data_IF_565021866325
#
_entry.id   IF_565021866325
#
_cell.length_a   1.000
_cell.length_b   1.000
_cell.length_c   1.000
_cell.angle_alpha   90.00
_cell.angle_beta   90.00
_cell.angle_gamma   90.00
#
_symmetry.space_group_name_H-M   'P 1'
#
loop_
_entity.id
_entity.type
_entity.pdbx_description
1 polymer ?
#
# COMPACT_ATOMS: atom_id res chain seq x y z
N UNK A 1 30.52 2.78 -25.19
CA UNK A 1 30.68 4.24 -25.00
C UNK A 1 31.74 5.15 -24.34
N UNK A 2 32.42 6.40 -25.00
CA UNK A 2 32.95 6.65 -24.40
C UNK A 2 33.08 7.69 -23.24
N UNK A 3 33.87 7.90 -22.35
CA UNK A 3 33.15 8.38 -20.99
C UNK A 3 32.65 9.63 -20.39
N UNK A 4 33.16 10.72 -21.26
CA UNK A 4 32.81 12.74 -21.09
C UNK A 4 31.37 12.01 -22.30
N UNK A 5 31.06 11.33 -22.90
CA UNK A 5 29.74 11.05 -23.59
C UNK A 5 28.71 10.10 -22.31
N UNK A 6 29.27 9.31 -21.60
CA UNK A 6 28.66 9.20 -20.64
C UNK A 6 28.05 9.98 -19.16
N UNK A 7 29.17 10.80 -19.25
CA UNK A 7 28.66 11.90 -18.10
C UNK A 7 27.88 12.82 -18.49
N UNK A 8 27.94 13.45 -19.98
CA UNK A 8 27.16 14.32 -20.55
C UNK A 8 26.02 13.69 -20.66
N UNK A 9 25.61 12.58 -21.50
CA UNK A 9 24.05 12.17 -21.54
C UNK A 9 23.23 11.80 -19.91
N UNK A 10 24.14 11.55 -18.48
CA UNK A 10 24.26 11.07 -17.57
C UNK A 10 23.67 12.48 -16.89
N UNK A 11 24.34 13.79 -17.04
CA UNK A 11 24.20 15.29 -16.35
C UNK A 11 22.58 15.87 -17.49
N UNK A 12 22.50 15.01 -18.52
CA UNK A 12 21.39 15.74 -19.28
C UNK A 12 20.21 14.33 -19.12
N UNK A 13 20.10 13.74 -18.58
CA UNK A 13 18.73 12.93 -18.85
C UNK A 13 17.61 13.38 -17.49
N UNK A 14 16.59 13.64 -18.53
CA UNK A 14 15.40 14.01 -17.53
C UNK A 14 14.03 13.15 -17.55
N UNK A 15 14.07 12.61 -16.55
CA UNK A 15 12.82 11.89 -16.22
C UNK A 15 11.37 12.17 -15.94
N UNK A 16 11.32 13.87 -17.44
CA UNK A 16 9.88 13.83 -17.68
C UNK A 16 9.98 15.21 -18.41
N UNK A 17 9.21 15.53 -19.57
CA UNK A 17 8.96 16.68 -20.09
C UNK A 17 9.80 18.10 -19.79
N UNK A 18 10.43 18.47 -20.19
CA UNK A 18 10.76 20.05 -19.61
C UNK A 18 10.18 20.86 -20.57
N UNK A 19 9.35 22.15 -19.88
CA UNK A 19 8.49 22.97 -20.80
C UNK A 19 9.37 24.34 -20.82
N UNK A 20 9.79 24.34 -21.92
CA UNK A 20 10.54 25.80 -22.45
C UNK A 20 12.16 25.11 -22.93
N UNK A 21 12.92 26.05 -23.32
CA UNK A 21 14.00 26.31 -23.70
C UNK A 21 15.23 26.14 -22.83
N UNK A 22 15.09 25.60 -21.60
CA UNK A 22 16.36 25.69 -20.73
C UNK A 22 17.42 24.27 -21.12
N UNK A 23 17.97 25.14 -22.10
CA UNK A 23 19.02 24.61 -22.61
C UNK A 23 20.33 25.28 -22.10
N UNK A 24 20.27 24.90 -20.80
CA UNK A 24 21.63 25.68 -19.92
C UNK A 24 22.34 24.63 -19.24
N UNK A 25 23.14 24.06 -19.58
CA UNK A 25 24.47 22.98 -18.84
C UNK A 25 24.34 22.86 -17.18
N UNK A 26 24.23 24.19 -16.84
CA UNK A 26 23.44 24.79 -15.39
C UNK A 26 22.61 25.13 -15.18
N UNK A 27 21.25 24.66 -15.98
CA UNK A 27 19.92 25.06 -15.24
C UNK A 27 19.32 24.07 -14.26
N UNK A 28 19.63 24.99 -12.83
CA UNK A 28 19.24 24.35 -11.64
C UNK A 28 17.80 24.05 -11.78
N UNK A 29 17.18 23.71 -12.78
CA UNK A 29 15.39 23.56 -12.82
C UNK A 29 14.85 22.19 -12.05
N UNK A 30 16.44 21.04 -12.16
CA UNK A 30 16.73 20.29 -11.15
C UNK A 30 16.26 20.35 -9.73
N UNK A 31 17.36 21.61 -9.45
CA UNK A 31 17.83 21.98 -7.79
C UNK A 31 16.75 22.92 -7.59
N UNK A 32 16.02 23.66 -8.43
CA UNK A 32 14.70 24.69 -7.91
C UNK A 32 13.62 24.32 -8.30
N UNK A 33 12.96 23.42 -7.96
CA UNK A 33 11.60 23.52 -7.52
C UNK A 33 11.47 22.12 -6.91
N UNK A 34 10.38 21.92 -5.85
CA UNK A 34 9.84 20.98 -4.90
C UNK A 34 9.26 19.91 -5.50
N UNK A 35 9.42 18.52 -5.24
CA UNK A 35 9.03 17.10 -5.70
C UNK A 35 8.23 17.22 -6.57
N UNK A 36 9.19 17.97 -8.09
CA UNK A 36 9.05 17.25 -9.60
C UNK A 36 8.69 15.81 -9.82
N UNK A 37 8.69 14.67 -8.50
CA UNK A 37 8.50 13.25 -8.50
C UNK A 37 7.32 12.83 -9.06
N UNK A 38 6.10 13.77 -8.90
CA UNK A 38 4.81 14.19 -9.58
C UNK A 38 4.81 13.74 -10.69
N UNK A 39 5.54 14.63 -11.65
CA UNK A 39 5.91 14.34 -13.04
C UNK A 39 6.52 12.94 -14.00
N UNK A 40 6.76 12.35 -12.67
CA UNK A 40 7.45 11.10 -13.37
C UNK A 40 6.09 9.98 -13.71
N UNK A 41 5.09 10.03 -12.50
CA UNK A 41 3.95 9.47 -12.63
C UNK A 41 3.91 8.64 -14.49
N UNK A 42 3.60 9.42 -15.06
CA UNK A 42 3.54 8.87 -16.70
C UNK A 42 4.77 7.61 -17.15
N UNK A 43 5.56 8.02 -16.97
CA UNK A 43 6.64 6.47 -16.82
C UNK A 43 6.56 5.71 -16.04
N UNK A 44 6.17 5.95 -14.54
CA UNK A 44 5.97 4.80 -13.26
C UNK A 44 4.62 3.98 -14.30
N UNK A 45 3.86 4.60 -14.88
CA UNK A 45 2.87 3.78 -15.58
C UNK A 45 3.40 2.91 -16.99
N UNK A 46 3.62 3.80 -18.12
CA UNK A 46 4.19 3.05 -19.03
C UNK A 46 5.80 2.28 -18.77
N UNK A 47 6.18 2.20 -17.63
CA UNK A 47 7.17 1.33 -17.60
C UNK A 47 6.91 0.00 -17.02
N UNK A 48 5.58 -0.37 -16.50
CA UNK A 48 4.89 -1.62 -15.95
C UNK A 48 4.25 -2.00 -16.89
N UNK A 49 3.45 -1.42 -17.16
CA UNK A 49 1.97 -1.44 -18.52
C UNK A 49 1.77 -2.82 -19.03
N UNK A 50 2.91 -2.98 -19.90
CA UNK A 50 3.35 -4.06 -20.79
C UNK A 50 3.80 -5.27 -20.00
N UNK A 51 4.22 -5.35 -18.61
CA UNK A 51 4.59 -6.15 -17.61
C UNK A 51 3.33 -6.76 -16.96
N UNK A 52 2.49 -5.87 -17.14
CA UNK A 52 1.09 -6.20 -16.45
C UNK A 52 0.24 -6.73 -17.37
N UNK A 53 0.17 -6.35 -18.72
CA UNK A 53 -0.97 -6.80 -19.43
C UNK A 53 -0.44 -8.36 -20.09
N UNK A 54 1.25 -8.40 -19.87
CA UNK A 54 1.54 -10.21 -20.36
C UNK A 54 1.62 -10.91 -19.61
N UNK A 55 1.99 -10.50 -18.40
CA UNK A 55 2.76 -11.62 -17.37
C UNK A 55 1.52 -11.55 -15.77
N UNK A 56 0.62 -10.59 -15.22
CA UNK A 56 -0.54 -10.60 -14.68
C UNK A 56 -1.51 -11.87 -15.07
N UNK A 57 -1.33 -12.60 -14.12
CA UNK A 57 -2.69 -13.47 -14.04
C UNK A 57 -3.95 -13.02 -13.69
N UNK A 58 -5.10 -12.68 -14.13
CA UNK A 58 -6.00 -11.49 -14.05
C UNK A 58 -7.15 -12.65 -13.40
N UNK A 59 -7.02 -13.86 -13.51
CA UNK A 59 -7.96 -14.64 -12.84
C UNK A 59 -7.45 -15.57 -11.82
N UNK A 60 -5.90 -15.92 -11.74
CA UNK A 60 -5.62 -16.75 -10.86
C UNK A 60 -4.17 -16.16 -10.24
N UNK A 61 -3.93 -14.82 -10.60
CA UNK A 61 -2.67 -13.99 -9.72
C UNK A 61 -2.79 -13.95 -8.75
N UNK A 62 -1.28 -14.31 -7.95
CA UNK A 62 -1.16 -13.42 -6.78
C UNK A 62 0.13 -12.75 -6.67
N UNK A 63 -0.38 -11.45 -6.23
CA UNK A 63 0.04 -10.37 -6.18
C UNK A 63 0.41 -9.82 -4.76
N UNK A 64 1.81 -9.15 -4.14
CA UNK A 64 1.92 -8.54 -2.94
C UNK A 64 2.29 -7.02 -2.95
N UNK A 65 2.10 -6.11 -1.98
CA UNK A 65 2.06 -4.91 -2.03
C UNK A 65 3.39 -4.49 -1.03
N UNK A 66 4.30 -3.79 -1.16
CA UNK A 66 5.11 -3.51 0.14
C UNK A 66 5.67 -2.38 -0.15
N UNK A 67 6.33 -1.47 0.37
CA UNK A 67 7.91 -0.44 0.24
C UNK A 67 8.79 -0.77 0.18
N UNK A 68 8.94 0.09 -0.76
CA UNK A 68 10.68 -0.04 -1.14
C UNK A 68 11.62 0.95 -1.02
N UNK A 69 12.61 1.41 0.00
CA UNK A 69 13.54 1.77 -0.03
C UNK A 69 14.43 2.42 -1.20
N UNK A 70 14.62 3.52 -1.74
CA UNK A 70 15.61 3.98 -3.08
C UNK A 70 16.97 4.89 -2.14
N UNK A 71 18.30 4.22 -1.44
CA UNK A 71 18.80 4.62 -1.09
C UNK A 71 19.09 6.18 -2.06
N UNK A 72 19.53 7.04 -0.92
CA UNK A 72 19.63 8.40 -1.66
C UNK A 72 20.25 9.21 -0.40
N UNK A 73 21.58 9.89 -0.41
CA UNK A 73 22.00 11.20 0.56
C UNK A 73 21.51 12.56 0.09
N UNK A 74 21.57 12.64 -1.37
CA UNK A 74 21.28 13.94 -2.22
C UNK A 74 20.16 14.68 -1.21
N UNK A 75 20.96 16.04 -1.31
CA UNK A 75 20.29 16.75 -0.43
C UNK A 75 18.92 17.21 -0.91
N UNK A 76 18.85 17.18 -2.49
CA UNK A 76 17.53 17.67 -2.92
C UNK A 76 16.47 16.85 -2.95
N UNK A 77 16.41 15.48 -2.23
CA UNK A 77 15.31 14.92 -2.37
C UNK A 77 14.53 15.14 -1.04
N UNK A 78 13.26 15.50 -1.64
CA UNK A 78 12.13 16.55 -0.51
C UNK A 78 11.91 15.36 0.84
N UNK A 79 11.47 14.01 0.36
CA UNK A 79 10.95 13.35 0.66
C UNK A 79 12.20 12.21 0.99
N UNK A 80 12.52 12.23 2.17
CA UNK A 80 12.87 11.00 2.51
C UNK A 80 13.19 10.19 3.58
N UNK A 81 12.91 8.96 3.78
CA UNK A 81 12.81 8.18 5.30
C UNK A 81 13.96 7.73 5.69
N UNK A 82 14.22 7.76 6.74
CA UNK A 82 15.44 6.85 7.31
C UNK A 82 14.89 5.51 8.56
N UNK A 83 15.51 4.68 7.74
CA UNK A 83 14.96 2.91 8.16
C UNK A 83 16.34 2.27 8.73
N UNK A 84 16.51 2.24 10.16
CA UNK A 84 17.83 1.10 10.59
C UNK A 84 17.49 -0.40 10.13
N UNK A 85 16.37 -0.54 9.28
CA UNK A 85 15.87 -2.27 8.98
C UNK A 85 16.18 -2.28 7.35
N UNK A 86 17.03 -1.41 6.70
CA UNK A 86 16.31 -1.45 5.00
C UNK A 86 18.07 -0.88 4.80
N UNK A 87 18.07 -1.64 3.70
CA UNK A 87 19.44 -1.44 3.29
C UNK A 87 19.94 -0.16 2.74
N UNK A 88 20.40 0.91 2.94
CA UNK A 88 20.84 2.21 2.47
C UNK A 88 20.62 3.22 3.38
N UNK A 89 19.85 2.78 4.81
CA UNK A 89 19.56 3.75 5.79
C UNK A 89 18.76 4.93 6.04
N UNK A 90 18.45 5.34 4.41
CA UNK A 90 17.63 7.11 4.47
C UNK A 90 17.81 7.08 2.69
N UNK A 91 16.54 7.68 2.66
CA UNK A 91 16.20 7.90 0.70
C UNK A 91 14.66 7.80 0.90
N UNK A 92 14.33 8.03 -0.86
CA UNK A 92 12.79 8.22 -0.86
C UNK A 92 12.33 6.32 -0.76
N UNK A 93 11.14 6.63 -0.41
CA UNK A 93 10.07 5.47 -0.38
C UNK A 93 9.54 4.98 -1.19
N UNK A 94 9.05 4.25 -1.96
CA UNK A 94 8.51 3.77 -3.05
C UNK A 94 7.15 2.56 -2.58
N UNK A 95 6.32 2.99 -2.98
CA UNK A 95 5.08 1.70 -2.85
C UNK A 95 5.16 0.89 -3.84
N UNK A 96 5.11 -0.57 -3.48
CA UNK A 96 5.45 -1.54 -5.11
C UNK A 96 4.49 -2.50 -4.96
N UNK A 97 4.09 -2.90 -6.62
CA UNK A 97 2.98 -4.42 -6.64
C UNK A 97 4.04 -5.15 -7.47
N UNK A 98 3.99 -6.65 -6.83
CA UNK A 98 5.05 -7.60 -7.54
C UNK A 98 3.82 -8.61 -7.54
N UNK A 99 4.27 -9.60 -8.06
CA UNK A 99 3.62 -10.58 -8.53
C UNK A 99 4.96 -11.59 -7.07
N UNK A 100 4.45 -12.73 -6.40
CA UNK A 100 5.10 -13.48 -5.25
C UNK A 100 5.76 -14.54 -6.24
N UNK A 101 4.92 -14.97 -7.33
CA UNK A 101 5.89 -16.14 -7.94
C UNK A 101 6.50 -16.49 -8.64
N UNK A 102 6.36 -14.72 -9.64
CA UNK A 102 7.38 -14.63 -10.63
C UNK A 102 8.30 -14.10 -10.72
N UNK A 103 8.24 -13.42 -9.28
CA UNK A 103 9.26 -11.59 -8.48
C UNK A 103 9.29 -10.61 -9.58
N UNK A 104 8.10 -10.59 -10.00
CA UNK A 104 8.16 -9.67 -11.48
C UNK A 104 7.25 -8.37 -10.90
N UNK A 105 7.95 -6.99 -10.68
CA UNK A 105 7.37 -5.65 -10.64
C UNK A 105 6.37 -5.91 -11.12
N UNK A 106 5.24 -5.34 -11.04
CA UNK A 106 4.25 -4.72 -11.76
C UNK A 106 3.66 -3.31 -12.06
N UNK A 107 4.42 -2.29 -10.74
CA UNK A 107 4.17 -1.36 -10.65
C UNK A 107 5.12 -0.57 -9.22
N UNK A 108 5.44 0.47 -9.46
CA UNK A 108 6.24 1.28 -8.29
C UNK A 108 5.48 2.49 -8.69
N UNK A 109 5.04 3.03 -7.50
CA UNK A 109 5.16 4.83 -6.92
C UNK A 109 5.86 5.25 -6.33
N UNK A 110 6.55 6.54 -6.09
CA UNK A 110 7.16 7.16 -5.49
C UNK A 110 6.37 8.04 -4.11
N UNK A 111 6.77 7.69 -2.65
CA UNK A 111 5.60 8.32 -2.19
C UNK A 111 6.28 9.91 -2.15
N UNK A 112 5.08 10.74 -2.44
CA UNK A 112 5.44 12.55 -2.45
C UNK A 112 4.25 12.90 -1.55
N UNK A 113 5.15 14.30 -0.69
CA UNK A 113 4.39 14.84 0.41
C UNK A 113 2.89 14.89 -0.04
N UNK A 114 2.13 15.13 1.04
CA UNK A 114 0.60 15.10 0.79
C UNK A 114 -0.43 14.08 -0.55
N UNK A 115 0.12 12.98 -0.78
CA UNK A 115 -0.55 12.10 -1.32
C UNK A 115 -1.04 10.56 -0.65
N UNK A 116 -2.16 10.81 -0.10
CA UNK A 116 -2.14 9.42 1.07
C UNK A 116 -2.92 8.16 0.03
N UNK A 117 -2.73 8.36 -1.43
CA UNK A 117 -3.68 7.69 -2.34
C UNK A 117 -2.90 6.46 -3.09
N UNK A 118 -1.62 6.54 -2.68
CA UNK A 118 -0.55 6.00 -3.80
C UNK A 118 -0.65 4.29 -3.77
N UNK A 119 -1.36 3.36 -3.25
CA UNK A 119 -1.49 1.98 -2.96
C UNK A 119 -2.38 1.97 -3.74
N UNK A 120 -3.85 2.91 -3.98
CA UNK A 120 -4.78 2.60 -4.84
C UNK A 120 -4.88 2.74 -6.03
N UNK A 121 -3.71 3.83 -6.25
CA UNK A 121 -3.34 4.40 -7.37
C UNK A 121 -2.47 3.20 -8.24
N UNK A 122 -1.78 2.97 -7.53
CA UNK A 122 -1.51 1.39 -7.92
C UNK A 122 -1.55 -0.02 -8.32
N UNK A 123 -2.89 0.11 -7.35
CA UNK A 123 -3.77 -0.89 -7.73
C UNK A 123 -4.56 -0.89 -8.65
N UNK A 124 -5.24 0.75 -8.96
CA UNK A 124 -5.77 0.69 -10.10
C UNK A 124 -5.33 0.80 -11.72
N UNK A 125 -4.00 0.67 -11.64
CA UNK A 125 -3.09 0.58 -12.90
C UNK A 125 -3.08 -1.23 -13.23
N UNK A 126 -3.88 -1.71 -12.59
CA UNK A 126 -3.20 -3.13 -12.70
C UNK A 126 -4.72 -3.44 -13.74
N UNK A 127 -5.41 -2.16 -13.99
CA UNK A 127 -6.44 -2.98 -14.62
C UNK A 127 -7.07 -4.73 -14.66
N UNK A 128 -7.65 -4.78 -13.23
CA UNK A 128 -8.16 -6.23 -12.91
C UNK A 128 -9.65 -5.63 -13.11
N UNK A 129 -10.14 -7.09 -13.86
CA UNK A 129 -11.50 -6.85 -14.56
C UNK A 129 -12.07 -7.36 -12.82
N UNK A 130 -13.91 -6.65 -13.29
CA UNK A 130 -14.44 -7.01 -11.86
C UNK A 130 -15.21 -8.24 -12.44
N UNK A 131 -16.14 -8.80 -11.07
CA UNK A 131 -16.26 -10.26 -11.27
C UNK A 131 -15.90 -11.40 -11.83
N UNK A 132 -14.42 -11.53 -12.05
CA UNK A 132 -13.86 -12.84 -12.33
C UNK A 132 -14.92 -14.09 -11.60
N UNK A 133 -14.93 -15.28 -12.25
CA UNK A 133 -14.75 -16.63 -11.02
C UNK A 133 -13.89 -17.14 -9.98
N UNK A 134 -12.45 -16.43 -10.71
CA UNK A 134 -10.93 -16.65 -9.42
C UNK A 134 -10.56 -15.27 -9.85
N UNK A 135 -10.06 -15.37 -8.26
CA UNK A 135 -10.29 -14.03 -7.36
C UNK A 135 -8.58 -13.84 -7.84
N UNK A 136 -8.13 -12.71 -7.86
CA UNK A 136 -6.77 -12.26 -7.65
C UNK A 136 -6.40 -12.17 -6.14
N UNK A 137 -5.18 -12.60 -5.72
CA UNK A 137 -5.28 -12.64 -4.26
C UNK A 137 -4.14 -11.88 -4.25
N UNK A 138 -4.21 -10.72 -3.25
CA UNK A 138 -3.49 -9.97 -2.60
C UNK A 138 -3.00 -9.65 -1.38
N UNK A 139 -1.52 -9.95 -0.76
CA UNK A 139 -1.13 -10.08 0.32
C UNK A 139 -0.54 -8.52 0.68
N UNK A 140 -0.55 -8.11 2.01
CA UNK A 140 0.12 -7.03 2.20
C UNK A 140 0.85 -7.74 3.67
N UNK A 141 2.00 -6.40 4.18
CA UNK A 141 2.53 -6.77 5.10
C UNK A 141 1.33 -6.44 6.11
N UNK A 142 1.92 -5.74 7.44
CA UNK A 142 1.20 -5.13 8.66
C UNK A 142 1.47 -4.19 8.15
N UNK A 143 2.32 -2.79 7.83
CA UNK A 143 2.02 -1.82 7.05
C UNK A 143 1.00 -1.02 6.43
N UNK A 144 0.17 -2.08 5.76
CA UNK A 144 -0.09 -2.06 4.66
C UNK A 144 -2.12 -2.25 5.11
N UNK A 145 -2.03 -3.72 5.92
CA UNK A 145 -3.15 -4.32 6.28
C UNK A 145 -4.02 -3.48 7.14
N UNK A 146 -4.50 -2.32 7.34
CA UNK A 146 -5.56 -1.68 8.27
C UNK A 146 -6.73 -1.54 7.14
N UNK A 147 -7.73 -1.41 8.04
CA UNK A 147 -8.99 -1.88 7.53
C UNK A 147 -9.45 -1.07 6.60
N UNK A 148 -8.97 0.52 6.21
CA UNK A 148 -8.64 1.19 4.71
C UNK A 148 -8.71 0.62 4.05
N UNK A 149 -7.22 0.25 3.81
CA UNK A 149 -6.44 -0.38 2.72
C UNK A 149 -7.46 -1.58 2.19
N UNK A 150 -7.74 -2.83 2.99
CA UNK A 150 -8.29 -4.17 3.26
C UNK A 150 -9.63 -3.80 2.58
N UNK A 151 -10.37 -2.93 2.81
CA UNK A 151 -11.90 -2.13 2.27
C UNK A 151 -11.59 -1.76 0.81
N UNK A 152 -10.49 -0.93 0.67
CA UNK A 152 -10.37 -0.84 -0.85
C UNK A 152 -9.81 -1.55 -1.80
N UNK A 153 -9.03 -2.70 -1.40
CA UNK A 153 -8.97 -4.32 -2.27
C UNK A 153 -10.35 -5.05 -2.60
N UNK A 154 -10.87 -4.80 -1.26
CA UNK A 154 -11.97 -5.60 -1.59
C UNK A 154 -13.05 -5.23 -2.51
N UNK A 155 -12.98 -3.66 -2.49
CA UNK A 155 -14.35 -2.83 -3.59
C UNK A 155 -13.44 -3.35 -5.29
N UNK A 156 -12.32 -3.95 -4.93
CA UNK A 156 -11.49 -4.09 -6.42
C UNK A 156 -11.68 -6.12 -6.78
N UNK A 157 -13.24 -6.50 -6.45
CA UNK A 157 -12.77 -8.17 -5.80
C UNK A 157 -11.39 -8.82 -5.88
N UNK A 158 -10.39 -8.11 -5.30
CA UNK A 158 -9.29 -8.86 -4.76
C UNK A 158 -9.58 -9.27 -3.24
N UNK A 159 -9.04 -10.83 -3.05
CA UNK A 159 -8.70 -11.28 -2.16
C UNK A 159 -7.41 -11.42 -0.98
N UNK A 160 -7.91 -10.38 0.11
CA UNK A 160 -6.91 -9.84 1.07
C UNK A 160 -5.96 -10.77 1.61
N UNK A 161 -5.20 -11.01 2.16
CA UNK A 161 -4.48 -11.79 3.05
C UNK A 161 -3.27 -10.41 3.27
N UNK A 162 -3.69 -10.38 4.87
CA UNK A 162 -2.98 -9.49 5.62
C UNK A 162 -2.38 -9.56 7.07
N UNK A 163 -1.17 -9.53 7.60
CA UNK A 163 -0.47 -10.00 8.62
C UNK A 163 -1.26 -8.40 10.26
N UNK A 164 -2.05 -8.89 11.11
CA UNK A 164 -2.21 -7.92 11.75
C UNK A 164 -0.94 -7.65 12.53
N UNK A 165 -0.92 -6.20 12.74
CA UNK A 165 0.60 -5.78 13.75
C UNK A 165 -0.41 -5.79 15.23
N UNK A 166 0.02 -4.68 16.55
CA UNK A 166 -0.38 -4.60 17.64
C UNK A 166 -2.04 -4.99 17.48
N UNK A 167 -2.69 -4.97 18.21
CA UNK A 167 -4.18 -4.87 18.56
C UNK A 167 -4.89 -3.94 19.02
N UNK A 168 -5.55 -2.87 18.15
CA UNK A 168 -5.81 -1.69 18.41
C UNK A 168 -4.92 -0.78 17.15
N UNK A 169 -4.98 -1.37 16.28
CA UNK A 169 -3.76 -0.32 15.19
C UNK A 169 -4.28 -0.17 14.33
N UNK A 170 -5.84 0.19 14.09
CA UNK A 170 -6.65 0.27 12.92
C UNK A 170 -6.57 -0.91 11.65
N UNK A 171 -5.83 -2.01 12.21
CA UNK A 171 -6.20 -3.10 11.20
C UNK A 171 -7.68 -3.21 11.70
N UNK A 172 -8.38 -4.36 10.63
CA UNK A 172 -9.63 -4.94 10.68
C UNK A 172 -10.04 -5.28 11.95
N UNK A 173 -9.14 -6.16 12.64
CA UNK A 173 -9.27 -6.59 14.10
C UNK A 173 -9.32 -5.84 15.07
N UNK A 174 -10.66 -5.55 16.07
CA UNK A 174 -10.76 -4.86 17.00
C UNK A 174 -11.25 -5.71 17.67
N UNK A 175 -10.64 -5.51 19.44
CA UNK A 175 -11.96 -6.33 20.08
C UNK A 175 -13.34 -5.62 20.00
N UNK A 176 -14.38 -6.59 20.67
CA UNK A 176 -15.58 -6.37 20.71
C UNK A 176 -15.38 -4.57 21.20
N UNK A 177 -14.87 -4.65 22.90
CA UNK A 177 -14.90 -3.41 23.13
C UNK A 177 -14.59 -2.01 22.88
N UNK A 178 -12.99 -1.85 22.05
CA UNK A 178 -12.32 -1.58 20.81
C UNK A 178 -13.10 -0.64 19.83
N UNK A 179 -13.82 -1.92 19.16
CA UNK A 179 -15.06 -1.61 18.44
C UNK A 179 -16.22 -0.50 18.98
N UNK A 180 -16.58 -1.06 19.85
CA UNK A 180 -17.90 -0.64 20.65
C UNK A 180 -17.39 0.87 21.16
N UNK A 181 -15.97 0.97 22.00
CA UNK A 181 -15.78 2.64 22.14
C UNK A 181 -15.46 3.48 21.04
N UNK A 182 -15.02 2.95 19.63
CA UNK A 182 -14.74 3.56 18.53
C UNK A 182 -15.72 4.05 17.70
N UNK A 183 -17.02 3.23 17.90
CA UNK A 183 -18.37 3.78 17.91
C UNK A 183 -19.11 5.12 18.64
N UNK A 184 -19.00 4.77 19.85
CA UNK A 184 -19.71 5.78 20.63
C UNK A 184 -18.62 7.17 20.65
N UNK A 185 -17.40 7.00 20.25
CA UNK A 185 -16.64 8.36 20.13
C UNK A 185 -17.42 8.69 18.35
N UNK A 186 -17.52 7.84 17.66
CA UNK A 186 -17.78 8.49 16.19
C UNK A 186 -19.26 9.06 16.36
N UNK A 187 -20.21 8.28 16.97
CA UNK A 187 -21.36 8.48 17.33
C UNK A 187 -21.58 10.06 17.64
N UNK A 188 -20.78 10.72 18.88
CA UNK A 188 -20.83 10.99 19.35
C UNK A 188 -20.38 12.64 17.93
N UNK A 189 -19.38 12.25 17.31
CA UNK A 189 -18.73 13.64 16.68
C UNK A 189 -18.97 13.40 15.05
N UNK A 190 -19.81 12.61 14.55
CA UNK A 190 -20.60 12.68 12.92
C UNK A 190 -21.77 11.68 13.52
N UNK A 191 -22.66 12.51 12.82
CA UNK A 191 -24.47 12.08 13.11
C UNK A 191 -24.48 10.48 12.21
N UNK A 192 -23.75 9.44 12.21
CA UNK A 192 -24.20 8.33 12.15
C UNK A 192 -25.17 7.69 12.75
N UNK A 193 -26.45 7.48 11.59
CA UNK A 193 -27.39 6.64 11.82
C UNK A 193 -27.20 5.64 12.57
N UNK A 194 -28.71 4.43 13.51
CA UNK A 194 -28.19 3.53 13.87
C UNK A 194 -27.65 2.43 12.96
N UNK A 195 -28.36 2.92 11.54
CA UNK A 195 -28.27 1.94 10.11
C UNK A 195 -27.38 1.74 10.10
N UNK A 196 -26.09 2.63 10.08
CA UNK A 196 -25.34 2.82 9.26
C UNK A 196 -23.86 1.99 10.21
N UNK A 197 -24.41 2.26 11.54
CA UNK A 197 -23.56 1.45 12.58
C UNK A 197 -24.07 -0.08 13.12
N UNK A 198 -24.88 -0.13 12.70
CA UNK A 198 -25.36 -1.56 12.22
C UNK A 198 -24.84 -2.52 11.14
N UNK A 199 -24.89 -1.85 10.05
CA UNK A 199 -24.09 -2.11 8.86
C UNK A 199 -22.75 -2.11 8.79
N UNK A 200 -21.86 -1.56 9.32
CA UNK A 200 -20.71 -1.29 9.70
C UNK A 200 -20.39 -2.73 10.99
N UNK A 201 -21.10 -2.86 11.76
CA UNK A 201 -21.15 -4.06 12.85
C UNK A 201 -21.26 -5.48 11.58
N UNK A 202 -22.40 -5.46 10.72
CA UNK A 202 -22.45 -6.71 10.15
C UNK A 202 -21.23 -7.17 9.42
N UNK A 203 -20.59 -5.51 9.25
CA UNK A 203 -19.47 -6.08 7.73
C UNK A 203 -17.95 -6.22 9.09
N UNK A 204 -17.59 -5.57 10.30
CA UNK A 204 -16.81 -5.35 10.80
C UNK A 204 -17.03 -6.60 12.34
N UNK A 205 -18.24 -7.18 12.01
CA UNK A 205 -18.44 -8.02 13.01
C UNK A 205 -17.38 -9.68 12.68
N UNK A 206 -17.21 -9.97 11.95
CA UNK A 206 -16.35 -10.83 11.69
C UNK A 206 -14.82 -11.07 12.19
N UNK A 207 -14.56 -9.47 12.15
CA UNK A 207 -12.68 -9.20 12.52
C UNK A 207 -12.91 -9.24 13.93
N UNK A 208 -14.40 -8.88 14.62
CA UNK A 208 -14.26 -8.58 16.42
C UNK A 208 -13.33 -10.00 17.00
N UNK A 209 -12.89 -9.66 17.84
CA UNK A 209 -11.91 -10.26 18.51
C UNK A 209 -12.87 -10.34 20.08
N UNK A 210 -13.03 -11.29 20.48
CA UNK A 210 -13.16 -11.36 22.14
C UNK A 210 -12.54 -10.65 22.76
N UNK A 211 -12.37 -10.11 24.03
CA UNK A 211 -11.20 -9.58 24.89
C UNK A 211 -10.75 -10.13 25.91
N UNK A 212 -10.79 -11.28 26.27
CA UNK A 212 -10.39 -12.84 26.99
C UNK A 212 -9.43 -13.59 26.13
N UNK A 213 -9.33 -13.25 24.78
CA UNK A 213 -8.46 -14.37 23.86
C UNK A 213 -7.14 -14.04 24.08
N UNK A 214 -6.49 -14.90 25.13
CA UNK A 214 -4.45 -14.26 25.14
C UNK A 214 -4.05 -15.34 24.05
N UNK A 215 -4.67 -15.07 22.94
CA UNK A 215 -4.29 -15.76 21.45
C UNK A 215 -2.69 -15.83 20.92
N UNK A 216 -2.08 -16.73 20.92
CA UNK A 216 -0.86 -17.41 19.50
C UNK A 216 -1.00 -16.80 18.49
N UNK A 217 -0.90 -17.62 17.54
CA UNK A 217 -0.74 -17.56 16.68
C UNK A 217 -2.37 -17.92 16.14
N UNK A 218 -3.34 -16.79 15.76
CA UNK A 218 -4.80 -17.08 15.38
C UNK A 218 -4.68 -16.80 13.67
N UNK A 219 -5.59 -17.28 13.41
CA UNK A 219 -5.63 -17.12 11.82
C UNK A 219 -7.58 -17.15 11.55
N UNK A 220 -7.74 -15.86 11.23
CA UNK A 220 -8.94 -15.37 11.39
C UNK A 220 -8.92 -15.26 9.91
N UNK A 221 -10.40 -15.44 9.46
CA UNK A 221 -11.08 -15.35 8.23
C UNK A 221 -12.00 -14.70 8.48
N UNK A 222 -12.34 -13.57 7.64
CA UNK A 222 -13.73 -12.70 7.92
C UNK A 222 -14.15 -13.06 5.83
N UNK A 223 -15.16 -12.93 5.75
CA UNK A 223 -15.87 -13.54 4.36
C UNK A 223 -17.01 -12.61 4.17
N UNK A 224 -16.84 -11.51 3.36
CA UNK A 224 -18.01 -10.72 2.86
C UNK A 224 -18.07 -11.36 1.80
N UNK A 225 -19.19 -11.73 2.01
CA UNK A 225 -20.55 -12.00 0.86
C UNK A 225 -20.80 -11.07 0.28
N UNK A 226 -20.23 -10.76 -1.12
CA UNK A 226 -21.49 -9.66 -1.67
C UNK A 226 -22.67 -10.32 -2.47
N UNK A 227 -23.79 -9.54 -2.76
CA UNK A 227 -25.13 -10.23 -2.95
C UNK A 227 -24.32 -11.20 -4.62
N UNK A 228 -23.31 -10.82 -5.31
CA UNK A 228 -23.48 -11.05 -6.45
C UNK A 228 -21.62 -11.23 -7.04
N UNK A 229 -20.73 -11.19 -5.55
CA UNK A 229 -19.42 -11.07 -5.66
C UNK A 229 -18.64 -11.60 -4.67
N UNK A 230 -17.54 -12.17 -5.08
CA UNK A 230 -16.86 -13.09 -4.07
C UNK A 230 -16.68 -12.68 -2.73
N UNK A 231 -15.83 -13.52 -2.07
CA UNK A 231 -15.47 -14.15 -0.65
C UNK A 231 -14.24 -13.26 -0.04
N UNK A 232 -14.66 -12.42 0.76
CA UNK A 232 -13.04 -11.46 0.66
C UNK A 232 -12.79 -12.25 1.66
N UNK A 233 -11.83 -13.34 1.50
CA UNK A 233 -11.00 -13.63 2.86
C UNK A 233 -10.00 -13.04 3.28
N UNK A 234 -9.66 -12.12 4.81
CA UNK A 234 -8.32 -12.22 5.32
C UNK A 234 -7.73 -12.03 6.21
N UNK A 235 -6.69 -13.58 6.23
CA UNK A 235 -5.94 -13.84 7.53
C UNK A 235 -4.59 -13.17 8.09
N UNK A 236 -5.16 -13.02 9.02
CA UNK A 236 -4.33 -12.37 10.34
C UNK A 236 -3.49 -13.34 10.80
N UNK A 237 -2.07 -12.83 11.05
CA UNK A 237 -0.84 -13.60 11.89
C UNK A 237 0.04 -12.74 13.09
N UNK A 238 -1.05 -12.71 14.23
CA UNK A 238 -0.34 -11.97 15.56
C UNK A 238 1.09 -12.62 15.62
N UNK A 239 1.95 -12.02 15.58
CA UNK A 239 3.98 -12.15 15.72
C UNK A 239 3.89 -12.21 17.15
N UNK A 240 4.32 -13.39 17.92
CA UNK A 240 4.37 -13.39 19.02
C UNK A 240 5.59 -13.50 19.44
N UNK A 241 6.44 -12.98 18.60
CA UNK A 241 7.75 -12.33 19.36
C UNK A 241 8.19 -11.21 18.97
N UNK A 242 7.09 -10.08 18.39
CA UNK A 242 7.09 -9.07 18.85
C UNK A 242 7.32 -8.52 20.49
N UNK A 243 8.66 -8.11 20.72
CA UNK A 243 8.85 -7.98 21.75
C UNK A 243 8.42 -6.55 22.39
N UNK A 244 7.09 -6.00 22.01
CA UNK A 244 6.85 -5.04 23.08
C UNK A 244 5.39 -5.68 23.70
N UNK A 245 5.22 -6.40 24.31
CA UNK A 245 4.47 -6.44 25.87
C UNK A 245 4.18 -5.28 25.93
N UNK A 246 2.63 -5.15 25.78
CA UNK A 246 1.84 -4.39 26.56
C UNK A 246 1.64 -4.49 28.22
N UNK A 247 2.13 -4.11 29.10
CA UNK A 247 1.97 -4.24 30.34
C UNK A 247 3.05 -4.80 31.28
N UNK A 248 4.21 -4.73 31.26
CA UNK A 248 4.43 -4.60 32.44
C UNK A 248 5.00 -3.29 32.93
N UNK A 249 4.19 -2.71 33.93
CA UNK A 249 4.78 -1.96 35.07
C UNK A 249 5.36 -2.97 36.01
#
# INVERSE_FOLDING_TARGET
MERDRFIAIQSCTCGYAQAGRTASVHSNAWTQQGAMLRRMKEIEVALFERSVDALLDKENGFIVVDDELIASRAADVEQKAVSNRKRGKEGPVADCIACSMLSTCFGMRLRVTNDSSNVDRLLDSLHIPKNTECGIELAFDRGYGKLAAVLAAADRDLDVITIAGTLGSRHPYNTVEEWDAAMQKRRHRSQLTPETIRGLKAICGQWLIPSDNYLGCEVRVAKRQKPQSKTVYALALRDVFNGKRPGRT
#
